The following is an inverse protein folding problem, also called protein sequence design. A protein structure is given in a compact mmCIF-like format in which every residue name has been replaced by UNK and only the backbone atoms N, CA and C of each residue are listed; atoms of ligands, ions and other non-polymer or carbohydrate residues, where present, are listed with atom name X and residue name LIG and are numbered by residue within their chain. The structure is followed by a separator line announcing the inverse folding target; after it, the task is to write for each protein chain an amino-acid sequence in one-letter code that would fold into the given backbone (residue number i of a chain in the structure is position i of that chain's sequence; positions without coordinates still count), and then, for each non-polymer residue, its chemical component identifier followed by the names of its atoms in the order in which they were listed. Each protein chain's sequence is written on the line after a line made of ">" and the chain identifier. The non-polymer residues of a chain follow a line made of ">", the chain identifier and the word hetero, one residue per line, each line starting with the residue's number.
data_IF_180138310495
#
_entry.id   IF_180138310495
#
_cell.length_a   1.000
_cell.length_b   1.000
_cell.length_c   1.000
_cell.angle_alpha   90.00
_cell.angle_beta   90.00
_cell.angle_gamma   90.00
#
_symmetry.space_group_name_H-M   'P 1'
#
loop_
_entity.id
_entity.type
_entity.pdbx_description
1 polymer ?
#
# COMPACT_ATOMS: atom_id res chain seq x y z
N UNK A 1 14.21 24.33 -1.70
CA UNK A 1 13.99 24.58 -3.25
C UNK A 1 13.92 23.41 -4.02
N UNK A 2 13.76 23.14 -5.24
CA UNK A 2 14.23 22.03 -6.06
C UNK A 2 15.42 21.83 -6.51
N UNK A 3 16.85 23.09 -6.29
CA UNK A 3 17.87 22.51 -6.39
C UNK A 3 18.06 21.50 -5.05
N UNK A 4 17.55 22.24 -3.88
CA UNK A 4 18.11 21.58 -2.44
C UNK A 4 17.55 19.98 -2.61
N UNK A 5 16.49 19.73 -3.13
CA UNK A 5 15.50 18.68 -3.21
C UNK A 5 16.53 17.66 -4.28
N UNK A 6 16.74 18.29 -5.48
CA UNK A 6 17.98 17.24 -6.33
C UNK A 6 19.28 16.72 -5.69
N UNK A 7 19.55 18.02 -4.99
CA UNK A 7 20.86 17.51 -4.00
C UNK A 7 20.18 16.51 -3.06
N UNK A 8 19.53 16.61 -2.30
CA UNK A 8 19.22 15.60 -1.35
C UNK A 8 18.50 14.30 -1.53
N UNK A 9 17.76 14.10 -2.90
CA UNK A 9 17.66 12.97 -3.40
C UNK A 9 19.13 12.28 -4.38
N UNK A 10 19.84 12.72 -4.61
CA UNK A 10 21.08 12.34 -5.04
C UNK A 10 22.09 11.43 -3.93
N UNK A 11 22.24 12.71 -2.59
CA UNK A 11 22.92 12.01 -1.67
C UNK A 11 22.20 11.28 -0.26
N UNK A 12 20.70 10.95 -0.31
CA UNK A 12 20.14 9.80 0.40
C UNK A 12 18.91 8.90 -0.68
N UNK A 13 18.60 8.07 0.25
CA UNK A 13 17.15 7.22 -0.92
C UNK A 13 15.90 7.64 0.53
N UNK A 14 15.14 7.70 -0.26
CA UNK A 14 13.49 7.93 -0.53
C UNK A 14 12.99 6.56 -0.47
N UNK A 15 11.97 7.40 0.24
CA UNK A 15 10.23 5.91 -0.60
C UNK A 15 9.31 6.94 -1.20
N UNK A 16 9.64 7.86 -1.08
CA UNK A 16 8.72 9.12 -1.84
C UNK A 16 8.92 10.33 -1.71
N UNK A 17 8.79 11.14 -2.38
CA UNK A 17 9.19 12.35 -2.52
C UNK A 17 7.81 13.32 -2.61
N UNK A 18 7.58 14.26 -1.96
CA UNK A 18 6.16 15.06 -2.07
C UNK A 18 6.72 16.44 -1.88
N UNK A 19 6.46 17.03 -2.99
CA UNK A 19 7.13 18.52 -3.42
C UNK A 19 6.12 19.30 -3.98
N UNK A 20 6.15 20.80 -3.36
CA UNK A 20 5.25 21.76 -4.38
C UNK A 20 6.09 22.40 -5.86
N UNK A 21 5.25 22.28 -6.58
CA UNK A 21 5.26 22.57 -8.27
C UNK A 21 5.98 24.18 -8.39
N UNK A 22 5.25 24.88 -7.34
CA UNK A 22 5.74 26.67 -7.20
C UNK A 22 6.81 26.57 -6.41
N UNK A 23 8.45 26.51 -6.48
CA UNK A 23 9.68 26.68 -6.32
C UNK A 23 10.50 27.36 -6.86
N UNK A 24 11.27 28.32 -5.47
CA UNK A 24 12.28 29.02 -6.59
C UNK A 24 13.27 28.86 -6.79
N UNK A 25 14.06 28.99 -7.52
CA UNK A 25 15.39 28.64 -8.28
C UNK A 25 14.99 27.33 -9.58
N UNK A 26 14.39 26.21 -8.77
CA UNK A 26 14.31 24.97 -10.01
C UNK A 26 12.88 25.03 -9.62
N UNK A 27 11.70 24.86 -10.52
CA UNK A 27 9.95 24.43 -9.94
C UNK A 27 10.49 22.83 -10.07
N UNK A 28 9.37 22.36 -9.14
CA UNK A 28 8.91 21.53 -8.70
C UNK A 28 8.83 19.93 -10.37
N UNK A 29 8.43 20.47 -10.98
CA UNK A 29 8.65 19.91 -12.57
C UNK A 29 10.00 19.52 -13.09
N UNK A 30 10.64 20.46 -13.06
CA UNK A 30 12.49 20.83 -13.33
C UNK A 30 13.31 19.41 -12.55
N UNK A 31 12.61 19.49 -11.08
CA UNK A 31 13.41 18.82 -10.23
C UNK A 31 13.16 17.44 -10.39
N UNK A 32 11.62 17.27 -10.38
CA UNK A 32 11.03 15.55 -11.08
C UNK A 32 12.11 15.47 -11.92
N UNK A 33 12.13 15.89 -13.18
CA UNK A 33 12.91 15.43 -14.14
C UNK A 33 14.09 15.17 -13.98
N UNK A 34 15.08 15.80 -13.19
CA UNK A 34 16.09 16.08 -12.75
C UNK A 34 16.53 14.77 -11.88
N UNK A 35 15.80 14.43 -10.97
CA UNK A 35 16.01 13.55 -9.87
C UNK A 35 15.99 11.98 -10.65
N UNK A 36 14.43 12.02 -11.94
CA UNK A 36 14.58 10.79 -12.27
C UNK A 36 15.40 10.23 -13.18
N UNK A 37 16.25 11.49 -13.32
CA UNK A 37 17.43 11.17 -14.62
C UNK A 37 18.36 9.36 -13.76
N UNK A 38 18.35 9.97 -12.08
CA UNK A 38 19.46 9.05 -11.47
C UNK A 38 18.51 8.35 -10.92
N UNK A 39 17.65 8.59 -10.28
CA UNK A 39 16.33 7.75 -9.61
C UNK A 39 15.12 7.05 -10.50
N UNK A 40 15.06 6.77 -11.60
CA UNK A 40 13.55 6.69 -12.51
C UNK A 40 12.35 6.34 -11.54
N UNK A 41 12.41 5.21 -10.47
CA UNK A 41 11.77 4.51 -9.73
C UNK A 41 11.16 5.18 -8.54
N UNK A 42 11.43 6.28 -8.19
CA UNK A 42 11.95 7.30 -7.00
C UNK A 42 10.19 7.84 -7.06
N UNK A 43 9.14 7.91 -6.03
CA UNK A 43 7.65 7.67 -6.71
C UNK A 43 7.50 9.58 -6.53
N UNK A 44 7.06 10.09 -6.76
CA UNK A 44 6.72 11.51 -6.58
C UNK A 44 5.34 12.23 -6.43
N UNK A 45 5.05 12.77 -5.45
CA UNK A 45 3.57 13.41 -5.36
C UNK A 45 3.98 14.98 -5.52
N UNK A 46 3.13 15.65 -6.58
CA UNK A 46 3.48 17.25 -6.52
C UNK A 46 2.07 18.37 -5.86
N UNK A 47 2.39 19.24 -5.10
CA UNK A 47 1.39 19.99 -4.64
C UNK A 47 1.37 20.93 -5.54
N UNK A 48 0.35 21.24 -6.18
CA UNK A 48 -0.19 22.35 -7.82
C UNK A 48 -1.33 23.37 -6.35
N UNK A 49 -1.61 24.66 -6.99
CA UNK A 49 -2.19 25.66 -7.00
C UNK A 49 -3.85 25.41 -7.73
N UNK A 50 -4.63 25.94 -7.01
CA UNK A 50 -6.28 25.58 -7.61
C UNK A 50 -6.17 26.47 -9.42
N UNK A 51 -6.29 25.21 -10.06
CA UNK A 51 -6.46 25.94 -11.54
C UNK A 51 -5.68 25.87 -12.62
N UNK A 52 -4.80 25.40 -12.44
CA UNK A 52 -3.81 24.63 -13.90
C UNK A 52 -4.13 23.37 -14.39
N UNK A 53 -4.95 23.38 -14.94
CA UNK A 53 -4.99 21.86 -15.93
C UNK A 53 -4.01 21.79 -16.41
N UNK A 54 -3.09 22.88 -16.72
CA UNK A 54 -1.69 22.43 -17.99
C UNK A 54 -0.71 21.83 -16.95
N UNK A 55 -0.69 21.98 -15.47
CA UNK A 55 0.53 21.31 -14.97
C UNK A 55 -0.03 19.86 -14.84
N UNK A 56 -1.41 19.33 -14.82
CA UNK A 56 -2.09 17.95 -14.55
C UNK A 56 -1.16 17.15 -16.00
N UNK A 57 -1.19 17.83 -17.59
CA UNK A 57 -0.72 16.88 -18.61
C UNK A 57 0.89 17.39 -18.21
N UNK A 58 1.12 18.62 -18.44
CA UNK A 58 2.88 18.38 -18.01
C UNK A 58 3.45 17.15 -17.59
N UNK A 59 3.24 17.16 -16.14
CA UNK A 59 2.92 16.21 -14.94
C UNK A 59 3.52 14.80 -15.29
N UNK A 60 2.36 14.32 -15.96
CA UNK A 60 2.68 12.69 -16.53
C UNK A 60 3.45 12.85 -17.76
N UNK A 61 3.94 13.37 -18.57
CA UNK A 61 4.88 13.53 -19.35
C UNK A 61 6.40 13.31 -18.48
N UNK A 62 6.57 13.99 -17.28
CA UNK A 62 7.48 13.78 -16.71
C UNK A 62 7.31 12.48 -15.44
N UNK A 63 6.84 11.75 -15.46
CA UNK A 63 6.35 10.85 -14.58
C UNK A 63 6.49 10.91 -12.99
N UNK A 64 5.35 11.88 -12.92
CA UNK A 64 5.02 11.82 -11.62
C UNK A 64 3.22 11.00 -11.03
N UNK A 65 3.71 10.89 -9.67
CA UNK A 65 2.95 9.29 -9.62
C UNK A 65 1.39 9.82 -9.22
N UNK A 66 1.80 10.76 -8.40
CA UNK A 66 0.46 11.80 -8.13
C UNK A 66 0.22 13.06 -8.38
N UNK A 67 -0.80 13.73 -8.30
CA UNK A 67 -1.19 15.54 -7.44
C UNK A 67 -1.93 15.78 -6.75
N UNK A 68 -2.09 16.82 -5.67
CA UNK A 68 -2.50 16.88 -4.78
C UNK A 68 -2.88 18.63 -5.11
N UNK A 69 -4.09 18.88 -4.89
CA UNK A 69 -4.30 20.46 -5.90
C UNK A 69 -4.41 21.00 -3.80
N UNK A 70 -4.17 22.35 -3.37
CA UNK A 70 -4.26 23.19 -2.17
C UNK A 70 -5.23 23.97 -2.74
N UNK A 71 -6.65 23.99 -1.47
CA UNK A 71 -6.10 23.31 -0.15
C UNK A 71 -6.58 22.10 -0.09
N UNK A 72 -5.50 21.00 0.45
CA UNK A 72 -5.50 19.66 0.82
C UNK A 72 -5.65 19.36 2.22
N UNK A 73 -6.24 18.65 3.04
CA UNK A 73 -6.12 17.94 3.77
C UNK A 73 -5.31 16.87 4.30
N UNK A 74 -4.73 17.00 5.61
CA UNK A 74 -3.28 16.27 5.64
C UNK A 74 -3.73 14.54 5.90
N UNK A 75 -5.29 14.40 6.02
CA UNK A 75 -5.61 12.61 5.95
C UNK A 75 -5.43 12.68 4.20
N UNK A 76 -6.12 13.59 3.64
CA UNK A 76 -6.17 13.48 1.82
C UNK A 76 -4.27 12.73 1.49
N UNK A 77 -3.62 13.66 1.85
CA UNK A 77 -2.45 13.67 1.68
C UNK A 77 -1.65 12.30 2.13
N UNK A 78 -1.80 12.06 3.15
CA UNK A 78 -1.14 11.01 4.03
C UNK A 78 -1.77 8.98 3.21
N UNK A 79 -2.97 9.74 2.81
CA UNK A 79 -4.17 8.37 2.07
C UNK A 79 -3.20 8.05 0.77
N UNK A 80 -2.77 9.01 0.38
CA UNK A 80 -2.21 9.41 -1.30
C UNK A 80 -0.86 8.42 -1.15
N UNK A 81 0.19 9.11 0.09
CA UNK A 81 1.42 8.77 0.32
C UNK A 81 0.92 7.21 0.26
N UNK A 82 0.00 6.63 1.69
CA UNK A 82 -0.12 5.12 1.48
C UNK A 82 0.10 4.38 0.56
N UNK A 83 -0.90 4.97 -0.49
CA UNK A 83 -1.51 4.04 -1.44
C UNK A 83 -0.51 3.91 -2.50
N UNK A 84 0.77 5.31 -2.71
CA UNK A 84 2.01 5.18 -3.74
C UNK A 84 2.79 4.11 -3.38
N UNK A 85 3.18 4.28 -1.60
CA UNK A 85 4.08 3.52 -1.32
C UNK A 85 3.95 1.87 -1.08
N UNK A 86 2.47 1.59 -1.02
CA UNK A 86 1.94 0.41 -0.93
C UNK A 86 2.30 -0.03 -2.40
N UNK A 87 2.58 0.34 -3.71
CA UNK A 87 2.95 0.24 -5.17
C UNK A 87 4.52 0.10 -5.19
N UNK A 88 4.97 0.60 -4.59
CA UNK A 88 6.69 0.63 -4.56
C UNK A 88 7.29 0.03 -3.68
N UNK A 89 6.64 -0.14 -2.33
CA UNK A 89 7.57 -1.21 -1.85
C UNK A 89 7.53 -2.87 -2.44
N UNK A 90 9.27 -3.23 -2.44
CA UNK A 90 9.44 -4.24 -3.09
C UNK A 90 8.20 -5.29 -1.61
N UNK A 91 7.60 -6.35 -2.22
CA UNK A 91 6.73 -7.57 -1.43
C UNK A 91 7.79 -8.05 -1.15
N UNK A 92 8.66 -7.91 0.26
CA UNK A 92 9.52 -8.93 0.30
C UNK A 92 9.02 -10.27 0.35
N UNK A 93 9.97 -11.03 -1.01
CA UNK A 93 9.84 -12.32 -0.64
C UNK A 93 8.26 -12.53 -1.90
N UNK A 94 8.31 -11.81 -2.86
CA UNK A 94 7.28 -12.73 -4.42
C UNK A 94 8.58 -12.66 -5.29
N UNK A 95 9.29 -13.81 -4.95
CA UNK A 95 9.87 -14.95 -5.85
C UNK A 95 8.44 -15.47 -6.60
N UNK A 96 8.33 -15.13 -7.83
CA UNK A 96 7.03 -15.86 -9.03
C UNK A 96 5.61 -15.66 -8.37
N UNK A 97 5.39 -14.21 -7.82
CA UNK A 97 4.18 -13.64 -7.59
C UNK A 97 3.54 -14.62 -6.45
N UNK A 98 4.35 -15.19 -5.60
CA UNK A 98 3.65 -16.16 -4.49
C UNK A 98 4.27 -15.82 -3.50
N UNK A 99 3.23 -15.71 -2.28
CA UNK A 99 3.71 -15.49 -0.58
C UNK A 99 4.21 -17.04 -0.05
N UNK A 100 5.12 -17.22 0.51
CA UNK A 100 4.96 -18.68 1.39
C UNK A 100 5.66 -17.97 2.69
N UNK A 101 4.80 -19.08 3.94
CA UNK A 101 5.38 -19.04 5.17
C UNK A 101 5.23 -20.44 5.63
N UNK A 102 6.10 -20.96 5.70
CA UNK A 102 5.68 -22.58 6.13
C UNK A 102 5.54 -22.93 5.00
N UNK A 103 4.39 -24.15 5.08
CA UNK A 103 3.88 -25.06 4.05
C UNK A 103 2.62 -24.22 3.31
N UNK A 104 2.40 -22.69 4.04
CA UNK A 104 1.42 -22.07 3.44
C UNK A 104 1.46 -21.28 2.77
N UNK A 105 0.56 -21.45 1.43
CA UNK A 105 1.37 -21.07 0.13
C UNK A 105 0.32 -20.06 -0.85
N UNK A 106 0.14 -18.63 -0.93
CA UNK A 106 -0.67 -17.91 -1.60
C UNK A 106 0.10 -17.71 -3.10
N UNK A 107 -0.62 -17.89 -3.72
CA UNK A 107 -0.75 -17.51 -5.49
C UNK A 107 -1.48 -16.82 -5.85
N UNK A 108 -0.71 -15.60 -6.17
CA UNK A 108 -1.82 -14.11 -6.00
C UNK A 108 -2.12 -14.04 -7.95
N UNK A 109 -1.35 -15.37 -8.37
CA UNK A 109 -1.89 -14.82 -10.08
C UNK A 109 -2.86 -16.00 -10.50
N UNK A 110 -2.89 -17.02 -9.70
CA UNK A 110 -3.98 -17.98 -10.04
C UNK A 110 -4.81 -17.85 -9.02
N UNK A 111 -4.87 -16.92 -7.93
CA UNK A 111 -5.73 -16.77 -6.72
C UNK A 111 -6.28 -17.87 -5.84
N UNK A 112 -4.78 -18.47 -5.44
CA UNK A 112 -5.22 -20.01 -5.22
C UNK A 112 -4.69 -19.72 -3.42
N UNK A 113 -4.67 -20.34 -2.84
CA UNK A 113 -4.12 -20.63 -1.48
C UNK A 113 -3.90 -22.22 -0.73
N UNK A 114 -2.61 -22.52 -0.73
CA UNK A 114 -2.38 -24.20 -0.42
C UNK A 114 -1.62 -24.13 0.91
N UNK A 115 -1.76 -25.33 1.73
CA UNK A 115 -1.49 -25.51 2.88
C UNK A 115 -0.68 -26.88 2.99
N UNK A 116 0.74 -27.30 3.03
CA UNK A 116 1.08 -28.82 2.84
C UNK A 116 0.66 -29.28 1.21
N UNK A 117 0.75 -28.69 0.04
CA UNK A 117 0.35 -28.72 -0.62
C UNK A 117 -0.80 -28.54 -1.50
N UNK A 118 -2.08 -29.08 -0.68
CA UNK A 118 -3.45 -28.95 -0.78
C UNK A 118 -4.14 -28.09 -0.84
N UNK A 119 -4.58 -27.24 -1.83
CA UNK A 119 -5.87 -26.31 -2.38
C UNK A 119 -6.55 -26.25 -1.01
N UNK A 120 -6.54 -24.77 -0.40
CA UNK A 120 -7.80 -25.01 0.21
C UNK A 120 -8.71 -23.93 -0.18
N UNK A 121 -9.88 -24.42 -0.03
CA UNK A 121 -11.39 -22.89 -0.49
C UNK A 121 -11.31 -22.05 0.61
N UNK A 122 -11.44 -20.97 -0.10
CA UNK A 122 -11.81 -19.85 0.20
C UNK A 122 -12.78 -19.16 -0.39
N UNK A 123 -13.91 -18.17 0.57
CA UNK A 123 -15.14 -17.42 -0.48
C UNK A 123 -14.12 -16.43 -0.93
N UNK A 124 -14.12 -15.64 -2.32
CA UNK A 124 -13.75 -13.98 -2.18
C UNK A 124 -13.03 -13.21 -1.17
N UNK A 125 -14.26 -12.87 -0.56
CA UNK A 125 -13.90 -11.79 0.28
C UNK A 125 -12.74 -12.67 1.66
N UNK A 126 -13.14 -13.96 1.85
CA UNK A 126 -11.56 -15.00 2.81
C UNK A 126 -10.28 -14.55 2.22
N UNK A 127 -10.65 -14.60 0.91
CA UNK A 127 -9.15 -14.58 -0.03
C UNK A 127 -8.22 -13.41 -0.09
N UNK A 128 -9.22 -12.45 -0.12
CA UNK A 128 -9.30 -10.72 -0.30
C UNK A 128 -8.20 -10.50 1.05
N UNK A 129 -9.03 -10.44 2.03
CA UNK A 129 -9.22 -10.68 3.79
C UNK A 129 -7.68 -11.40 4.19
N UNK A 130 -7.18 -12.18 3.81
CA UNK A 130 -5.86 -12.70 4.04
C UNK A 130 -4.90 -12.33 3.18
N UNK A 131 -5.52 -11.88 2.09
CA UNK A 131 -3.65 -10.98 1.24
C UNK A 131 -3.93 -9.78 1.75
N UNK A 132 -5.18 -9.44 2.17
CA UNK A 132 -4.52 -7.52 2.71
C UNK A 132 -3.68 -8.12 3.82
N UNK A 133 -4.23 -9.08 4.65
CA UNK A 133 -3.52 -8.86 5.90
C UNK A 133 -2.22 -9.30 5.44
N UNK A 134 -1.66 -10.32 4.96
CA UNK A 134 -0.52 -10.59 4.53
C UNK A 134 0.54 -10.05 3.68
N UNK A 135 -0.44 -9.14 3.14
CA UNK A 135 0.58 -7.46 2.27
C UNK A 135 0.93 -6.87 3.25
N UNK A 136 0.39 -6.78 4.51
CA UNK A 136 0.75 -5.99 5.60
C UNK A 136 1.06 -6.45 6.76
N UNK A 137 1.84 -7.52 6.63
CA UNK A 137 2.19 -8.45 7.68
C UNK A 137 3.43 -7.71 8.72
N UNK A 138 3.36 -8.00 9.78
CA UNK A 138 3.44 -7.22 10.77
C UNK A 138 2.61 -5.59 11.36
N UNK A 139 2.27 -5.35 10.50
CA UNK A 139 2.14 -3.94 10.50
C UNK A 139 0.15 -3.85 11.25
N UNK A 140 -0.42 -3.63 12.37
CA UNK A 140 -1.38 -3.36 13.05
C UNK A 140 -2.55 -3.16 11.95
N UNK A 141 -3.52 -3.56 12.05
CA UNK A 141 -4.42 -3.01 11.38
C UNK A 141 -5.66 -2.73 11.75
N UNK A 142 -6.34 -1.46 11.57
CA UNK A 142 -7.89 -1.46 12.38
C UNK A 142 -8.77 -2.16 11.81
N UNK A 143 -10.18 -2.17 12.02
CA UNK A 143 -11.25 -2.83 11.66
C UNK A 143 -11.62 -2.14 10.73
N UNK A 144 -11.47 -0.16 10.71
CA UNK A 144 -11.71 0.25 9.86
C UNK A 144 -11.01 0.18 8.36
N UNK A 145 -9.97 0.20 8.62
CA UNK A 145 -8.54 0.19 7.05
C UNK A 145 -9.16 -1.48 6.50
N UNK A 146 -9.56 -2.23 7.83
CA UNK A 146 -9.81 -3.74 7.35
C UNK A 146 -11.15 -3.90 6.21
N UNK A 147 -12.02 -3.28 6.90
CA UNK A 147 -13.31 -2.98 6.36
C UNK A 147 -13.36 -2.20 4.51
N UNK A 148 -12.99 -0.75 4.74
CA UNK A 148 -12.42 -0.30 3.81
C UNK A 148 -11.78 -0.94 2.68
N UNK A 149 -10.67 -1.28 3.19
CA UNK A 149 -9.72 -2.06 1.79
C UNK A 149 -10.22 -3.36 1.26
N UNK A 150 -11.13 -4.17 2.33
CA UNK A 150 -11.24 -5.48 1.46
C UNK A 150 -13.22 -5.63 1.21
N UNK A 151 -13.91 -4.58 1.50
CA UNK A 151 -15.13 -4.49 1.09
C UNK A 151 -15.34 -3.09 0.38
N UNK A 152 -14.68 -2.24 0.21
CA UNK A 152 -15.27 -0.62 0.16
C UNK A 152 -15.53 0.50 1.16
N UNK A 153 -15.28 1.73 0.41
CA UNK A 153 -15.62 3.03 1.07
C UNK A 153 -17.22 2.97 1.17
N UNK A 154 -17.79 2.30 1.05
CA UNK A 154 -19.47 2.28 1.10
C UNK A 154 -20.07 1.39 1.96
N UNK A 155 -19.11 0.45 2.49
CA UNK A 155 -19.39 -0.56 3.29
C UNK A 155 -20.39 -0.24 4.22
N UNK A 156 -21.89 -0.04 4.45
CA UNK A 156 -22.63 -0.13 5.41
C UNK A 156 -22.84 -1.45 6.18
N UNK A 157 -22.09 -2.55 6.28
CA UNK A 157 -22.64 -3.30 6.91
C UNK A 157 -21.77 -3.23 8.28
N UNK A 158 -22.31 -3.89 9.32
CA UNK A 158 -22.24 -4.27 10.55
C UNK A 158 -20.28 -4.57 10.75
N UNK A 159 -20.09 -4.61 11.60
CA UNK A 159 -18.76 -4.61 12.09
C UNK A 159 -18.59 -5.91 12.33
N UNK A 160 -19.76 -6.81 13.13
CA UNK A 160 -19.75 -8.18 12.96
C UNK A 160 -19.18 -8.67 11.86
N UNK A 161 -19.13 -8.15 10.32
CA UNK A 161 -19.12 -8.48 9.23
C UNK A 161 -17.47 -9.20 9.12
N UNK A 162 -16.68 -8.20 9.44
CA UNK A 162 -15.52 -8.61 10.05
C UNK A 162 -14.92 -9.84 10.37
N UNK A 163 -15.53 -9.88 12.09
CA UNK A 163 -15.18 -10.91 12.98
C UNK A 163 -15.98 -12.26 12.70
N UNK A 164 -16.53 -12.05 11.34
CA UNK A 164 -17.33 -13.59 10.99
C UNK A 164 -16.20 -14.12 10.01
N UNK A 165 -15.89 -13.04 9.10
CA UNK A 165 -14.96 -13.74 8.00
C UNK A 165 -13.29 -13.59 8.51
N UNK A 166 -13.35 -13.10 9.35
CA UNK A 166 -11.89 -13.95 10.33
C UNK A 166 -12.02 -15.15 10.92
N UNK A 167 -13.23 -15.20 11.43
CA UNK A 167 -13.17 -16.38 11.98
C UNK A 167 -13.79 -17.60 11.05
N UNK A 168 -14.45 -17.54 10.03
CA UNK A 168 -14.19 -18.70 9.32
C UNK A 168 -12.72 -18.42 8.48
N UNK A 169 -12.14 -17.61 8.44
CA UNK A 169 -10.79 -17.56 7.58
C UNK A 169 -9.86 -18.45 8.24
N UNK A 170 -10.20 -18.25 9.83
CA UNK A 170 -8.75 -19.05 10.84
C UNK A 170 -9.65 -20.06 10.87
N UNK A 171 -10.77 -20.67 10.26
CA UNK A 171 -10.99 -22.29 10.38
C UNK A 171 -10.09 -22.77 9.42
N UNK A 172 -10.22 -22.16 8.00
CA UNK A 172 -9.73 -22.58 6.92
C UNK A 172 -8.42 -22.44 6.96
N UNK A 173 -7.80 -21.96 7.70
CA UNK A 173 -6.35 -21.97 7.36
C UNK A 173 -5.95 -22.89 8.89
N UNK A 174 -6.61 -23.54 9.47
CA UNK A 174 -6.09 -24.52 10.34
C UNK A 174 -5.25 -24.03 11.44
N UNK A 175 -4.05 -24.55 11.70
CA UNK A 175 -3.12 -24.66 12.64
C UNK A 175 -2.51 -22.96 12.26
N UNK A 176 -2.32 -22.30 11.01
CA UNK A 176 -2.00 -21.33 10.34
C UNK A 176 -2.94 -20.45 10.72
N UNK A 177 -3.91 -20.10 11.46
CA UNK A 177 -4.55 -19.59 11.98
C UNK A 177 -3.98 -18.72 13.13
N UNK A 178 -2.90 -18.84 13.72
CA UNK A 178 -2.08 -18.75 14.64
C UNK A 178 -1.16 -17.59 14.03
N UNK A 179 -1.15 -17.36 12.58
CA UNK A 179 -0.57 -15.96 12.05
C UNK A 179 -1.54 -14.51 12.29
N UNK A 180 -2.50 -15.38 12.31
CA UNK A 180 -4.15 -14.13 12.55
C UNK A 180 -3.82 -13.59 13.65
N UNK A 181 -3.42 -12.54 14.48
CA UNK A 181 -3.08 -11.99 15.92
C UNK A 181 -4.62 -11.36 15.88
N UNK A 182 -4.82 -11.49 16.70
CA UNK A 182 -6.19 -10.53 17.02
C UNK A 182 -5.43 -9.45 18.21
N UNK A 183 -5.46 -7.79 18.05
CA UNK A 183 -5.56 -7.06 18.57
C UNK A 183 -6.81 -6.22 19.14
N UNK A 184 -6.93 -6.74 20.64
CA UNK A 184 -8.12 -6.13 21.46
C UNK A 184 -7.97 -4.72 21.24
N UNK A 185 -8.91 -4.08 20.75
CA UNK A 185 -9.55 -2.67 20.97
C UNK A 185 -9.14 -1.93 19.90
N UNK A 186 -8.05 -2.69 18.76
CA UNK A 186 -7.27 -2.34 17.36
C UNK A 186 -7.96 -3.06 16.37
N UNK A 187 -7.53 -4.24 16.38
CA UNK A 187 -8.17 -5.01 14.84
C UNK A 187 -6.89 -6.30 14.97
N UNK A 188 -6.31 -6.15 13.72
CA UNK A 188 -5.88 -7.61 13.37
C UNK A 188 -4.37 -7.60 12.91
N UNK A 189 -3.56 -8.52 12.64
CA UNK A 189 -1.87 -8.30 12.40
C UNK A 189 -2.09 -9.73 11.88
N UNK A 190 -1.18 -9.83 10.75
CA UNK A 190 -0.61 -11.12 10.18
C UNK A 190 1.10 -11.14 10.91
N UNK A 191 1.28 -11.82 11.42
CA UNK A 191 2.61 -12.01 11.77
C UNK A 191 3.01 -13.63 12.32
N UNK A 192 4.62 -14.37 11.59
CA UNK A 192 4.57 -15.04 11.60
C UNK A 192 5.34 -15.25 13.29
N UNK A 193 4.74 -16.24 13.86
CA UNK A 193 5.29 -16.39 15.49
C UNK A 193 6.18 -17.67 15.16
N UNK A 194 7.54 -17.52 15.25
CA UNK A 194 7.91 -18.40 15.26
C UNK A 194 7.96 -18.69 16.78
N UNK A 195 7.53 -20.06 16.97
CA UNK A 195 7.52 -21.25 18.08
C UNK A 195 9.15 -21.29 19.25
#
# INVERSE_FOLDING_TARGET
>A
DGMEAVELCEKNNYDLVVMDIMMPHLDGFSAVKEIKKTKPQLPFILLSALGEEYDRIHGFDVGVDDYVVKPFSSKELMMRIHAILKRVQPVDTVSNGQFKVDDLVIDYSARTVTIEGQRIQLSPKEYELLVYLVKNKGIALTREQLLQNVWGYDFFGDDRTLDTHIKLLRKNLGDYAKYIITLRGVGYRFEKVDA
#
